data_IF_992327580454
#
_entry.id   IF_992327580454
#
_cell.length_a   1.000
_cell.length_b   1.000
_cell.length_c   1.000
_cell.angle_alpha   90.00
_cell.angle_beta   90.00
_cell.angle_gamma   90.00
#
_symmetry.space_group_name_H-M   'P 1'
#
loop_
_entity.id
_entity.type
_entity.pdbx_description
1 polymer ?
#
# COMPACT_ATOMS: atom_id res chain seq x y z
N UNK A 1 -4.56 44.82 -21.37
CA UNK A 1 -4.96 43.85 -20.76
C UNK A 1 -4.52 42.45 -20.58
N UNK A 2 -3.01 42.29 -20.29
CA UNK A 2 -2.83 40.96 -20.99
C UNK A 2 -3.39 39.26 -20.14
N UNK A 3 -4.20 38.66 -20.32
CA UNK A 3 -4.40 37.45 -19.27
C UNK A 3 -3.09 36.07 -19.46
N UNK A 4 -2.24 36.09 -18.34
CA UNK A 4 -1.50 35.03 -18.77
C UNK A 4 -2.53 34.21 -18.15
N UNK A 5 -2.46 32.95 -19.08
CA UNK A 5 -2.81 31.83 -18.50
C UNK A 5 -1.68 31.05 -18.34
N UNK A 6 -1.28 30.45 -17.22
CA UNK A 6 -0.66 29.16 -16.47
C UNK A 6 -1.54 27.85 -16.67
N UNK A 7 -0.64 27.22 -18.00
CA UNK A 7 -0.54 25.86 -17.66
C UNK A 7 -0.15 25.50 -17.05
N UNK A 8 -1.08 24.42 -15.87
CA UNK A 8 -1.07 23.49 -15.09
C UNK A 8 -0.54 21.74 -16.19
N UNK A 9 0.83 21.73 -15.89
CA UNK A 9 1.12 20.40 -16.32
C UNK A 9 0.81 19.42 -15.67
N UNK A 10 -0.36 18.71 -16.02
CA UNK A 10 -0.56 17.84 -14.98
C UNK A 10 0.58 16.60 -15.03
N UNK A 11 0.82 16.27 -13.81
CA UNK A 11 2.17 14.95 -13.99
C UNK A 11 1.34 13.89 -14.02
N UNK A 12 0.90 13.32 -14.59
CA UNK A 12 0.16 12.30 -14.55
C UNK A 12 1.07 11.08 -14.10
N UNK A 13 0.24 9.66 -13.37
CA UNK A 13 1.53 9.26 -12.72
C UNK A 13 2.27 8.10 -14.06
N UNK A 14 3.46 8.09 -13.53
CA UNK A 14 4.53 8.01 -14.69
C UNK A 14 4.28 6.10 -15.25
N UNK A 15 3.42 5.71 -16.09
CA UNK A 15 3.20 4.08 -16.47
C UNK A 15 4.44 3.55 -15.86
N UNK A 16 4.75 2.28 -15.25
CA UNK A 16 5.71 1.76 -14.69
C UNK A 16 6.58 1.12 -16.05
N UNK A 17 7.99 1.82 -15.39
CA UNK A 17 8.97 1.12 -16.57
C UNK A 17 9.18 0.12 -16.43
N UNK A 18 9.22 -0.56 -17.89
CA UNK A 18 9.48 -2.14 -17.98
C UNK A 18 10.89 -2.18 -17.17
N UNK A 19 10.65 -3.82 -16.01
CA UNK A 19 11.75 -3.99 -15.40
C UNK A 19 12.99 -4.60 -15.86
N UNK A 20 13.79 -3.63 -15.69
CA UNK A 20 14.99 -4.46 -15.83
C UNK A 20 15.65 -5.49 -15.13
N UNK A 21 16.53 -6.41 -14.97
CA UNK A 21 16.80 -7.35 -14.59
C UNK A 21 16.75 -6.75 -12.70
N UNK A 22 16.11 -7.60 -11.99
CA UNK A 22 15.47 -7.53 -10.49
C UNK A 22 17.04 -7.35 -10.13
N UNK A 23 17.15 -6.08 -9.35
CA UNK A 23 17.91 -5.72 -8.46
C UNK A 23 17.95 -6.54 -7.03
N UNK A 24 19.11 -6.74 -6.14
CA UNK A 24 18.67 -7.17 -5.25
C UNK A 24 17.63 -6.79 -4.01
N UNK A 25 17.22 -5.83 -4.42
CA UNK A 25 15.68 -5.54 -3.44
C UNK A 25 14.70 -4.67 -4.28
N UNK A 26 13.37 -5.05 -4.56
CA UNK A 26 12.39 -4.17 -4.86
C UNK A 26 11.84 -3.21 -4.11
N UNK A 27 11.11 -2.52 -4.39
CA UNK A 27 10.49 -0.88 -3.36
C UNK A 27 8.94 -1.10 -4.07
N UNK A 28 8.01 -1.31 -2.74
CA UNK A 28 6.52 -1.06 -3.01
C UNK A 28 6.71 0.51 -1.81
N UNK A 29 5.77 1.82 -2.34
CA UNK A 29 5.16 2.85 -1.88
C UNK A 29 3.73 2.40 -1.08
N UNK A 30 3.64 2.84 -0.11
CA UNK A 30 2.39 2.89 0.11
C UNK A 30 1.83 4.55 0.47
N UNK A 31 0.76 5.28 0.21
CA UNK A 31 0.33 6.42 0.35
C UNK A 31 -1.10 6.65 1.08
N UNK A 32 -1.41 7.46 1.59
CA UNK A 32 -2.58 8.41 2.49
C UNK A 32 -3.66 8.47 0.81
N UNK A 33 -4.46 7.49 1.07
CA UNK A 33 -5.52 8.27 -0.31
C UNK A 33 -6.91 8.40 -0.03
N UNK A 34 -7.56 9.82 -0.71
CA UNK A 34 -9.24 9.66 -0.87
C UNK A 34 -9.68 9.11 -1.49
N UNK A 35 -11.03 8.26 -1.17
CA UNK A 35 -11.89 7.95 -2.08
C UNK A 35 -12.46 8.70 -2.84
N UNK A 36 -12.70 9.20 -3.97
CA UNK A 36 -13.48 9.58 -5.17
C UNK A 36 -14.79 8.65 -5.14
N UNK A 37 -15.42 9.79 -5.39
CA UNK A 37 -17.50 8.99 -6.57
C UNK A 37 -16.23 8.44 -7.55
N UNK A 38 -16.94 7.08 -7.92
CA UNK A 38 -16.72 6.29 -8.79
C UNK A 38 -15.66 4.85 -9.01
N UNK A 39 -15.15 5.07 -7.31
CA UNK A 39 -13.98 4.03 -6.92
C UNK A 39 -12.82 4.49 -6.95
N UNK A 40 -12.83 5.93 -7.55
CA UNK A 40 -11.45 6.20 -7.75
C UNK A 40 -10.44 6.42 -6.56
N UNK A 41 -9.45 5.64 -5.98
CA UNK A 41 -8.54 6.85 -5.15
C UNK A 41 -7.49 6.90 -5.66
N UNK A 42 -7.25 8.79 -4.73
CA UNK A 42 -6.31 9.68 -5.67
C UNK A 42 -5.50 9.67 -4.07
N UNK A 43 -4.30 9.71 -4.46
CA UNK A 43 -3.11 10.01 -3.83
C UNK A 43 -3.37 11.43 -3.11
N UNK A 44 -3.28 11.84 -1.78
CA UNK A 44 -3.16 13.16 -1.36
C UNK A 44 -1.77 13.67 -1.13
N UNK A 45 -2.02 14.68 -2.15
CA UNK A 45 -0.43 15.25 -2.43
C UNK A 45 0.07 15.64 -0.86
N UNK A 46 0.76 15.90 -0.72
CA UNK A 46 1.75 15.94 0.82
C UNK A 46 1.01 15.11 1.96
N UNK A 47 0.45 14.23 2.01
CA UNK A 47 -0.47 13.03 3.12
C UNK A 47 0.64 12.46 3.56
N UNK A 48 0.50 11.57 4.35
CA UNK A 48 1.48 10.47 4.85
C UNK A 48 1.48 9.25 4.09
N UNK A 49 3.09 8.82 3.91
CA UNK A 49 3.54 7.59 3.08
C UNK A 49 4.28 6.66 3.46
N UNK A 50 4.90 5.88 3.06
CA UNK A 50 5.48 4.45 3.30
C UNK A 50 6.34 3.80 2.93
N UNK A 51 7.08 3.32 2.93
CA UNK A 51 7.77 2.63 1.94
C UNK A 51 8.27 1.05 2.55
N UNK A 52 7.75 0.45 1.59
CA UNK A 52 8.45 -1.06 1.99
C UNK A 52 9.83 -1.46 1.26
N UNK A 53 11.05 -2.09 1.14
CA UNK A 53 12.01 -2.56 0.69
C UNK A 53 12.10 -3.75 1.01
N UNK A 54 12.23 -5.11 0.23
CA UNK A 54 12.13 -5.94 -0.19
C UNK A 54 13.41 -6.97 -0.50
N UNK A 55 13.84 -7.51 0.16
CA UNK A 55 14.92 -8.55 -0.21
C UNK A 55 14.63 -10.19 -0.70
N UNK A 56 14.19 -10.17 -1.70
CA UNK A 56 13.66 -11.33 -1.92
C UNK A 56 14.67 -12.59 -2.04
N UNK A 57 16.08 -12.52 -1.96
CA UNK A 57 16.54 -13.55 -1.74
C UNK A 57 16.50 -14.16 -0.26
N UNK A 58 16.03 -13.36 0.66
CA UNK A 58 15.70 -13.22 2.11
C UNK A 58 14.13 -13.60 2.32
N UNK A 59 13.39 -13.14 1.36
CA UNK A 59 12.57 -13.12 1.87
C UNK A 59 12.00 -12.20 2.53
N UNK A 60 12.59 -11.06 3.18
CA UNK A 60 12.76 -10.43 4.79
C UNK A 60 11.93 -9.34 3.78
N UNK A 61 11.71 -8.15 4.74
CA UNK A 61 11.50 -6.81 4.29
C UNK A 61 11.29 -5.49 5.59
N UNK A 62 11.58 -4.10 5.28
CA UNK A 62 11.67 -3.36 6.13
C UNK A 62 10.67 -2.42 5.47
N UNK A 63 9.83 -2.19 6.13
CA UNK A 63 8.55 -0.69 5.78
C UNK A 63 9.00 0.44 7.04
N UNK A 64 9.07 1.73 6.14
CA UNK A 64 9.41 2.82 7.17
C UNK A 64 8.31 3.54 6.85
N UNK A 65 7.22 4.48 7.57
CA UNK A 65 5.88 5.22 7.18
C UNK A 65 6.26 6.26 7.82
N UNK A 66 5.46 7.17 7.60
CA UNK A 66 6.23 8.48 7.70
C UNK A 66 5.09 9.57 7.76
N UNK A 67 5.18 11.06 8.56
CA UNK A 67 3.99 11.74 8.46
C UNK A 67 2.58 11.04 9.20
N UNK A 68 2.69 9.86 9.63
CA UNK A 68 1.34 9.35 10.47
C UNK A 68 1.02 10.15 12.14
N UNK A 69 -0.15 9.56 12.37
CA UNK A 69 -0.35 10.03 13.93
C UNK A 69 0.31 9.46 14.89
N UNK A 70 1.20 10.59 15.32
CA UNK A 70 2.04 9.92 16.24
C UNK A 70 1.51 9.38 17.34
N UNK A 71 2.43 8.75 18.32
CA UNK A 71 1.91 7.06 19.42
C UNK A 71 1.09 6.60 19.07
N UNK A 72 0.56 6.29 17.48
CA UNK A 72 -0.24 5.30 17.04
C UNK A 72 0.06 3.98 16.68
N UNK A 73 -0.91 2.76 17.22
CA UNK A 73 0.10 1.69 16.80
C UNK A 73 -0.52 1.66 15.34
N UNK A 74 0.25 0.78 14.35
CA UNK A 74 -0.03 0.08 13.05
C UNK A 74 0.47 -1.04 12.49
N UNK A 75 -0.45 -1.19 11.69
CA UNK A 75 -0.38 -3.06 11.43
C UNK A 75 -0.33 -3.26 9.79
N UNK A 76 0.76 -3.67 9.63
CA UNK A 76 0.76 -3.73 7.76
C UNK A 76 0.33 -5.43 7.30
N UNK A 77 -0.49 -4.64 6.70
CA UNK A 77 -1.30 -6.38 6.23
C UNK A 77 -1.18 -6.78 4.90
N UNK A 78 -1.12 -7.74 4.69
CA UNK A 78 -1.42 -8.05 3.07
C UNK A 78 -2.76 -8.62 3.22
N UNK A 79 -3.87 -7.73 2.21
CA UNK A 79 -5.31 -7.54 1.90
C UNK A 79 -5.59 -8.37 0.62
N UNK A 80 -6.58 -9.42 1.20
CA UNK A 80 -7.12 -10.36 -0.12
C UNK A 80 -8.88 -9.55 -0.17
N UNK A 81 -9.05 -9.16 -1.39
CA UNK A 81 -10.28 -8.59 -2.04
C UNK A 81 -11.09 -9.75 -2.62
N UNK A 82 -11.79 -11.26 -1.36
CA UNK A 82 -13.02 -11.62 -2.08
C UNK A 82 -14.04 -10.76 -2.48
N UNK A 83 -13.98 -10.48 -3.74
CA UNK A 83 -15.59 -10.01 -4.18
C UNK A 83 -16.54 -9.36 -3.11
N UNK A 84 -15.85 -8.20 -2.65
CA UNK A 84 -16.64 -6.93 -2.19
C UNK A 84 -17.21 -7.34 -0.68
N UNK A 85 -16.86 -8.15 -0.29
CA UNK A 85 -17.26 -8.42 1.33
C UNK A 85 -16.14 -7.98 2.20
N UNK A 86 -17.58 -7.09 3.23
CA UNK A 86 -16.81 -5.95 4.35
C UNK A 86 -17.75 -7.11 5.65
N UNK A 87 -16.98 -7.43 6.81
CA UNK A 87 -15.12 -7.04 6.91
C UNK A 87 -14.72 -7.70 6.23
N UNK A 88 -13.27 -7.19 5.83
CA UNK A 88 -12.37 -7.64 5.41
C UNK A 88 -11.63 -8.73 6.29
N UNK A 89 -11.78 -10.20 5.74
CA UNK A 89 -11.48 -11.09 6.82
C UNK A 89 -10.09 -11.68 6.35
N UNK A 90 -9.53 -12.93 6.97
CA UNK A 90 -8.66 -13.28 6.55
C UNK A 90 -7.02 -12.73 5.97
N UNK A 91 -7.41 -11.49 6.51
CA UNK A 91 -6.20 -10.54 6.58
C UNK A 91 -4.28 -11.04 6.60
N UNK A 92 -3.91 -11.42 5.89
CA UNK A 92 -2.16 -11.31 6.76
C UNK A 92 -1.75 -10.50 7.20
N UNK A 93 -1.02 -10.48 8.36
CA UNK A 93 -0.42 -9.63 9.17
C UNK A 93 1.02 -9.79 8.74
N UNK A 94 1.67 -8.77 8.27
CA UNK A 94 3.11 -8.85 7.99
C UNK A 94 3.49 -8.76 8.99
N UNK A 95 3.51 -7.46 9.93
CA UNK A 95 3.95 -7.12 11.19
C UNK A 95 3.06 -5.47 11.54
N UNK A 96 3.56 -5.42 13.07
CA UNK A 96 3.19 -4.20 13.89
C UNK A 96 4.04 -3.26 14.15
N UNK A 97 3.93 -1.76 14.36
CA UNK A 97 4.36 -0.94 14.70
C UNK A 97 3.79 0.05 15.41
N UNK A 98 4.39 1.22 16.47
CA UNK A 98 3.68 2.02 16.90
C UNK A 98 4.74 3.65 16.28
N UNK A 99 4.45 4.49 15.86
CA UNK A 99 4.66 5.45 15.54
C UNK A 99 5.02 6.58 16.73
N UNK A 100 6.69 6.84 16.06
CA UNK A 100 7.16 8.14 17.24
C UNK A 100 6.63 9.33 17.61
N UNK A 101 6.83 10.24 17.82
CA UNK A 101 6.59 11.43 17.71
C UNK A 101 6.24 12.38 17.00
N UNK A 102 7.23 11.83 15.95
CA UNK A 102 7.62 12.81 14.73
C UNK A 102 6.47 11.83 13.78
N UNK A 103 5.84 10.79 13.91
CA UNK A 103 4.77 10.15 13.25
C UNK A 103 5.10 9.15 12.42
N UNK A 104 6.67 8.86 12.64
CA UNK A 104 7.43 7.80 11.87
C UNK A 104 7.45 6.54 12.29
N UNK A 105 7.20 5.48 11.10
CA UNK A 105 6.83 3.98 12.49
C UNK A 105 7.90 3.21 11.15
N UNK A 106 8.72 2.50 11.94
CA UNK A 106 9.25 0.84 11.42
C UNK A 106 8.85 0.08 11.88
N UNK A 107 8.31 -1.27 10.82
CA UNK A 107 8.27 -2.33 10.53
C UNK A 107 8.93 -3.15 10.08
N UNK A 108 9.41 -4.68 10.58
CA UNK A 108 10.25 -5.32 9.63
C UNK A 108 9.81 -6.80 10.24
N UNK A 109 10.00 -7.89 8.78
CA UNK A 109 9.49 -9.00 9.19
C UNK A 109 9.93 -9.85 7.50
N UNK A 110 9.01 -11.15 7.65
CA UNK A 110 9.44 -12.12 6.78
C UNK A 110 8.04 -12.05 5.52
N UNK A 111 8.26 -12.54 4.35
CA UNK A 111 7.23 -12.20 3.53
C UNK A 111 6.32 -13.30 3.81
N UNK A 112 7.13 -14.68 3.58
CA UNK A 112 6.51 -15.76 3.28
C UNK A 112 5.95 -16.35 4.95
N UNK A 113 5.56 -17.52 4.99
CA UNK A 113 3.79 -17.81 3.70
C UNK A 113 2.83 -16.46 3.95
N UNK A 114 2.85 -15.54 4.38
CA UNK A 114 2.07 -14.26 4.30
C UNK A 114 1.82 -13.37 3.92
N UNK A 115 2.05 -13.36 2.47
CA UNK A 115 1.63 -12.73 1.24
C UNK A 115 0.40 -13.59 0.58
N UNK A 116 -0.78 -12.57 0.65
CA UNK A 116 -1.77 -13.06 -0.03
C UNK A 116 -1.81 -12.76 -1.60
N UNK A 117 -1.56 -13.17 -2.28
CA UNK A 117 -1.98 -13.38 -3.91
C UNK A 117 -2.87 -13.43 -4.67
N UNK A 118 -3.30 -12.86 -5.33
CA UNK A 118 -4.44 -12.46 -6.27
C UNK A 118 -4.51 -12.34 -7.38
N UNK A 119 -5.19 -12.59 -8.64
CA UNK A 119 -5.54 -12.33 -9.94
C UNK A 119 -6.51 -11.27 -10.08
N UNK A 120 -6.61 -9.95 -10.42
CA UNK A 120 -6.90 -8.91 -10.52
C UNK A 120 -7.35 -8.87 -11.99
N UNK A 121 -8.37 -8.56 -12.27
CA UNK A 121 -9.28 -8.46 -13.68
C UNK A 121 -8.67 -7.08 -14.35
N UNK A 122 -8.19 -7.13 -15.74
CA UNK A 122 -7.70 -5.96 -16.40
C UNK A 122 -9.07 -5.09 -16.76
N UNK A 123 -10.11 -5.04 -16.11
CA UNK A 123 -11.10 -4.08 -16.34
C UNK A 123 -10.76 -2.73 -15.73
N UNK A 124 -11.44 -1.70 -16.26
CA UNK A 124 -11.03 -0.29 -16.01
C UNK A 124 -11.68 0.13 -14.31
N UNK A 125 -12.49 -0.74 -13.55
CA UNK A 125 -12.86 -1.12 -12.24
C UNK A 125 -11.93 -1.16 -11.30
N UNK A 126 -10.45 -1.61 -11.40
CA UNK A 126 -9.63 -1.77 -10.75
C UNK A 126 -8.39 -0.76 -10.87
N UNK A 127 -8.06 -0.13 -9.94
CA UNK A 127 -6.59 0.60 -10.00
C UNK A 127 -5.61 -0.25 -10.26
N UNK A 128 -5.39 -1.65 -9.84
CA UNK A 128 -4.39 -2.58 -11.02
C UNK A 128 -4.98 -3.99 -11.60
N UNK A 129 -4.02 -4.32 -12.13
CA UNK A 129 -4.68 -5.53 -13.42
C UNK A 129 -3.50 -6.51 -12.88
N UNK A 130 -3.55 -7.77 -13.14
CA UNK A 130 -2.57 -8.68 -13.11
C UNK A 130 -2.53 -9.56 -11.64
N UNK A 131 -1.30 -10.37 -11.42
CA UNK A 131 -1.53 -10.89 -9.88
C UNK A 131 -0.47 -10.16 -9.42
N UNK A 132 -0.66 -10.37 -8.19
CA UNK A 132 0.16 -9.28 -7.08
C UNK A 132 -0.77 -9.35 -5.92
N UNK A 133 0.10 -9.06 -4.59
CA UNK A 133 -0.40 -8.59 -3.13
C UNK A 133 -0.73 -7.25 -3.28
N UNK A 134 -2.23 -6.60 -2.68
CA UNK A 134 -2.16 -5.90 -1.74
C UNK A 134 -1.82 -5.49 -0.64
N UNK A 135 -1.01 -4.47 -0.23
CA UNK A 135 -0.78 -3.79 1.26
C UNK A 135 -0.83 -3.28 1.39
N UNK A 136 -1.36 -2.83 2.42
CA UNK A 136 -1.95 -1.76 3.76
C UNK A 136 -1.35 -1.28 4.96
N UNK A 137 -1.18 -0.36 5.26
CA UNK A 137 -1.20 -0.12 6.67
C UNK A 137 -2.40 0.59 7.27
N UNK A 138 -2.76 -0.54 8.04
CA UNK A 138 -4.18 0.19 9.04
C UNK A 138 -3.54 0.27 10.65
N UNK A 139 -4.56 1.14 11.20
CA UNK A 139 -4.56 1.03 12.26
C UNK A 139 -4.97 -0.47 12.92
N UNK A 140 -3.83 -0.35 14.18
CA UNK A 140 -4.17 -1.81 14.63
C UNK A 140 -5.35 -1.83 15.44
N UNK A 141 -5.83 -1.22 16.07
CA UNK A 141 -7.42 -1.21 16.87
C UNK A 141 -8.40 -1.31 15.91
N UNK A 142 -8.22 -1.44 14.49
CA UNK A 142 -9.08 -1.84 13.36
C UNK A 142 -9.14 -3.00 13.35
N UNK A 143 -7.95 -3.66 14.16
CA UNK A 143 -8.29 -5.05 13.26
C UNK A 143 -8.50 -5.96 14.77
N UNK A 144 -9.48 -6.80 14.64
CA UNK A 144 -9.94 -8.03 15.32
C UNK A 144 -9.34 -9.06 15.08
N UNK A 145 -7.77 -9.60 15.09
CA UNK A 145 -7.28 -10.96 14.99
C UNK A 145 -6.84 -10.98 13.81
N UNK A 146 -7.03 -11.36 12.49
CA UNK A 146 -6.75 -11.23 11.47
C UNK A 146 -7.99 -10.67 9.98
N UNK A 147 -9.39 -9.67 11.02
CA UNK A 147 -9.93 -9.37 10.19
C UNK A 147 -10.16 -7.79 10.50
N UNK A 148 -9.95 -7.44 9.33
CA UNK A 148 -10.25 -5.37 9.60
C UNK A 148 -11.89 -5.18 9.73
N UNK A 149 -11.93 -5.21 10.82
CA UNK A 149 -13.61 -4.62 10.96
C UNK A 149 -13.63 -3.23 11.02
N UNK A 150 -12.99 -2.17 11.38
CA UNK A 150 -13.10 -0.81 10.99
C UNK A 150 -12.59 -0.01 10.17
N UNK A 151 -13.06 0.84 9.35
CA UNK A 151 -12.75 1.72 8.47
C UNK A 151 -12.68 3.12 8.28
N UNK A 152 -11.28 3.62 8.37
CA UNK A 152 -10.76 4.50 8.85
C UNK A 152 -9.99 4.90 7.98
N UNK A 153 -10.11 5.21 6.81
CA UNK A 153 -9.23 5.33 5.28
C UNK A 153 -8.10 6.66 5.13
N UNK A 154 -8.65 7.50 6.13
CA UNK A 154 -8.03 8.84 6.36
C UNK A 154 -6.83 8.70 6.97
N UNK A 155 -6.35 7.44 7.51
CA UNK A 155 -5.51 7.05 8.75
C UNK A 155 -4.63 5.25 7.95
N UNK A 156 -5.10 5.32 7.10
CA UNK A 156 -3.93 4.21 6.34
C UNK A 156 -3.23 4.55 5.42
N UNK A 157 -2.64 3.66 5.20
CA UNK A 157 -1.77 3.92 3.85
C UNK A 157 -2.16 2.41 2.58
N UNK A 158 -2.45 3.05 1.39
CA UNK A 158 -2.32 2.24 0.44
C UNK A 158 -1.34 2.15 -0.11
N UNK A 159 -1.23 0.82 -1.06
CA UNK A 159 -0.69 0.68 -2.05
C UNK A 159 -0.50 1.71 -3.25
N UNK A 160 0.68 1.93 -3.87
CA UNK A 160 0.94 2.00 -4.67
C UNK A 160 0.96 1.79 -6.11
N UNK A 161 0.98 0.54 -5.82
CA UNK A 161 1.57 -0.90 -6.99
C UNK A 161 0.77 -2.18 -6.30
N UNK A 162 0.41 -3.33 -7.13
CA UNK A 162 0.84 -4.42 -6.88
C UNK A 162 1.46 -5.11 -6.64
N UNK A 163 2.41 -5.76 -5.16
CA UNK A 163 3.51 -6.64 -5.06
C UNK A 163 3.88 -7.63 -5.85
N UNK A 164 4.56 -7.17 -6.45
CA UNK A 164 4.65 -8.67 -7.57
C UNK A 164 6.09 -9.47 -6.82
N UNK A 165 6.11 -10.39 -7.03
CA UNK A 165 7.34 -11.95 -6.83
C UNK A 165 8.00 -11.98 -7.85
N UNK A 166 9.08 -11.81 -8.09
CA UNK A 166 9.54 -12.42 -8.88
C UNK A 166 8.59 -13.95 -9.34
N UNK A 167 8.82 -14.37 -10.42
CA UNK A 167 8.66 -15.58 -10.97
C UNK A 167 9.79 -16.78 -10.47
N UNK A 168 9.43 -17.50 -9.61
CA UNK A 168 10.75 -18.24 -9.58
C UNK A 168 10.81 -19.87 -10.49
N UNK A 169 11.61 -18.50 -11.29
CA UNK A 169 11.78 -20.09 -12.47
C UNK A 169 12.70 -21.17 -12.03
#
# INVERSE_FOLDING_TARGET
>A
MLFATTLVSAIGPKKGLAKGPMGPAEHLYLYEKTPVEDHAWTIVEHGSWGKMTILFNKMFFVFNGHKLVADTQYTLISYREPGNTWPATNCAILGTGTADANGNVHIMGFLMPLLVYNEYPTDTSNEYSGTGAKVWLVLSNDMDGTTLQDWNPAEYLFEGDLLRLPSLI
#
